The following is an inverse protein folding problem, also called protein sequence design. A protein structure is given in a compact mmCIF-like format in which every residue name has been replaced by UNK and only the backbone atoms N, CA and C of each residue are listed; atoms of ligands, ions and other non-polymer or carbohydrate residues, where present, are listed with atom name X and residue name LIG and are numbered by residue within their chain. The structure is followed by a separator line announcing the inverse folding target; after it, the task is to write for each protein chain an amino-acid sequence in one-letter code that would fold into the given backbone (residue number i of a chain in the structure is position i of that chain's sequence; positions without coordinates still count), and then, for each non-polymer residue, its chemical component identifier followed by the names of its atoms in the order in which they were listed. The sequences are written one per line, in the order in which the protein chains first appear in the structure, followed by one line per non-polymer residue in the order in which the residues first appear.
data_IF_764519051885
#
_entry.id   IF_764519051885
#
_cell.length_a   1.000
_cell.length_b   1.000
_cell.length_c   1.000
_cell.angle_alpha   90.00
_cell.angle_beta   90.00
_cell.angle_gamma   90.00
#
_symmetry.space_group_name_H-M   'P 1'
#
loop_
_entity.id
_entity.type
_entity.pdbx_description
1 polymer ?
#
# COMPACT_ATOMS: atom_id res chain seq x y z
N UNK A 1 -182.63 -130.90 16.64
CA UNK A 1 -181.74 -130.57 15.71
C UNK A 1 -181.65 -129.30 15.46
N UNK A 2 -182.57 -128.08 15.59
CA UNK A 2 -182.94 -126.99 15.79
C UNK A 2 -181.64 -125.74 16.71
N UNK A 3 -180.88 -126.40 17.60
CA UNK A 3 -180.05 -125.64 18.35
C UNK A 3 -178.90 -125.11 17.64
N UNK A 4 -177.86 -125.93 16.75
CA UNK A 4 -176.92 -125.61 16.65
C UNK A 4 -176.44 -124.82 15.40
N UNK A 5 -177.57 -124.23 14.54
CA UNK A 5 -177.41 -123.70 13.25
C UNK A 5 -177.45 -121.52 13.90
N UNK A 6 -177.99 -121.73 15.40
CA UNK A 6 -178.29 -120.21 15.76
C UNK A 6 -176.62 -120.09 16.10
N UNK A 7 -176.03 -120.73 16.64
CA UNK A 7 -174.61 -120.55 17.20
C UNK A 7 -173.54 -120.02 16.07
N UNK A 8 -172.92 -121.07 14.76
CA UNK A 8 -172.46 -120.63 13.81
C UNK A 8 -172.78 -118.78 13.18
N UNK A 9 -174.05 -119.11 12.95
CA UNK A 9 -174.75 -117.51 12.97
C UNK A 9 -174.09 -116.50 13.78
N UNK A 10 -173.85 -116.20 14.97
CA UNK A 10 -173.65 -115.43 15.91
C UNK A 10 -172.04 -115.65 15.86
N UNK A 11 -170.99 -116.86 15.61
CA UNK A 11 -169.60 -116.55 15.46
C UNK A 11 -169.14 -116.53 14.42
N UNK A 12 -170.02 -115.88 13.07
CA UNK A 12 -170.02 -115.56 11.98
C UNK A 12 -169.95 -114.25 11.87
N UNK A 13 -170.87 -113.26 12.56
CA UNK A 13 -171.46 -111.86 12.76
C UNK A 13 -170.37 -111.16 13.86
N UNK A 14 -169.70 -112.29 14.64
CA UNK A 14 -168.66 -111.12 15.66
C UNK A 14 -167.18 -111.63 14.80
N UNK A 15 -166.85 -112.94 13.96
CA UNK A 15 -165.87 -112.24 13.36
C UNK A 15 -165.85 -111.94 12.29
N UNK A 16 -167.24 -111.23 11.17
CA UNK A 16 -167.30 -110.36 11.15
C UNK A 16 -167.02 -108.87 11.13
N UNK A 17 -167.67 -108.56 12.69
CA UNK A 17 -167.32 -107.57 13.30
C UNK A 17 -166.24 -106.92 13.62
N UNK A 18 -165.56 -108.18 14.06
CA UNK A 18 -163.43 -108.13 14.40
C UNK A 18 -163.25 -107.74 12.91
N UNK A 19 -163.06 -108.24 11.95
CA UNK A 19 -162.15 -108.36 10.51
C UNK A 19 -162.89 -107.17 10.06
N UNK A 20 -163.96 -106.37 10.31
CA UNK A 20 -164.34 -104.93 10.16
C UNK A 20 -164.00 -103.69 10.93
N UNK A 21 -163.19 -104.22 12.46
CA UNK A 21 -163.07 -103.61 13.01
C UNK A 21 -161.66 -102.82 12.58
N UNK A 22 -161.12 -104.07 12.58
CA UNK A 22 -159.25 -104.13 11.91
C UNK A 22 -158.75 -103.73 10.99
N UNK A 23 -160.09 -103.72 9.63
CA UNK A 23 -159.73 -103.76 8.50
C UNK A 23 -159.79 -101.64 8.65
N UNK A 24 -160.67 -101.26 9.71
CA UNK A 24 -160.76 -99.90 10.00
C UNK A 24 -159.68 -99.64 10.63
N UNK A 25 -159.10 -99.91 11.42
CA UNK A 25 -157.98 -99.64 12.12
C UNK A 25 -156.64 -99.97 11.08
N UNK A 26 -157.12 -100.99 10.05
CA UNK A 26 -155.63 -100.37 9.37
C UNK A 26 -155.91 -99.65 8.03
N UNK A 27 -156.54 -99.29 7.86
CA UNK A 27 -157.37 -98.11 6.97
C UNK A 27 -156.42 -96.76 7.67
N UNK A 28 -156.81 -97.12 9.06
CA UNK A 28 -156.30 -95.88 9.78
C UNK A 28 -155.09 -95.47 10.26
N UNK A 29 -154.31 -96.89 10.13
CA UNK A 29 -152.99 -96.78 10.18
C UNK A 29 -152.22 -96.69 9.01
N UNK A 30 -152.97 -96.91 7.89
CA UNK A 30 -152.27 -96.56 6.73
C UNK A 30 -152.74 -95.25 6.24
N UNK A 31 -153.38 -94.17 6.46
CA UNK A 31 -153.58 -92.98 6.87
C UNK A 31 -152.64 -92.05 7.31
N UNK A 32 -152.27 -92.53 8.42
CA UNK A 32 -151.12 -91.90 9.56
C UNK A 32 -149.85 -92.16 8.71
N UNK A 33 -149.40 -93.48 8.16
CA UNK A 33 -148.46 -93.45 7.75
C UNK A 33 -147.97 -92.56 6.25
N UNK A 34 -149.33 -92.50 5.76
CA UNK A 34 -149.15 -91.89 4.62
C UNK A 34 -149.03 -89.85 4.90
N UNK A 35 -149.75 -89.44 5.99
CA UNK A 35 -149.34 -88.15 6.77
C UNK A 35 -148.20 -88.17 6.66
N UNK A 36 -147.43 -88.97 7.96
CA UNK A 36 -145.71 -89.35 8.41
C UNK A 36 -144.82 -89.45 7.03
N UNK A 37 -145.49 -89.92 6.34
CA UNK A 37 -144.29 -89.79 5.10
C UNK A 37 -144.18 -88.69 4.19
N UNK A 38 -145.44 -87.60 4.03
CA UNK A 38 -145.70 -86.56 3.46
C UNK A 38 -144.95 -85.58 4.52
N UNK A 39 -145.22 -85.75 5.64
CA UNK A 39 -144.36 -84.39 6.06
C UNK A 39 -143.27 -84.91 6.20
N UNK A 40 -142.51 -86.26 6.44
CA UNK A 40 -140.54 -86.44 6.66
C UNK A 40 -140.24 -85.80 5.30
N UNK A 41 -140.80 -86.01 4.14
CA UNK A 41 -141.04 -85.41 2.27
C UNK A 41 -140.69 -84.04 2.47
N UNK A 42 -141.79 -84.00 2.85
CA UNK A 42 -141.81 -81.91 3.20
C UNK A 42 -140.91 -81.32 3.88
N UNK A 43 -140.50 -82.32 5.22
CA UNK A 43 -139.39 -81.55 6.34
C UNK A 43 -138.03 -81.70 5.58
N UNK A 44 -137.61 -82.61 5.33
CA UNK A 44 -135.80 -83.03 4.01
C UNK A 44 -136.10 -81.66 3.03
N UNK A 45 -137.25 -81.77 2.37
CA UNK A 45 -136.61 -81.06 1.10
C UNK A 45 -136.90 -79.38 1.82
N UNK A 46 -137.87 -78.87 2.71
CA UNK A 46 -137.20 -77.72 3.93
C UNK A 46 -135.64 -77.89 3.89
N UNK A 47 -135.23 -78.67 4.63
CA UNK A 47 -133.38 -78.94 5.42
C UNK A 47 -132.57 -78.88 3.82
N UNK A 48 -132.93 -79.60 2.61
CA UNK A 48 -132.01 -79.50 1.66
C UNK A 48 -131.91 -78.20 0.45
N UNK A 49 -133.39 -77.62 1.14
CA UNK A 49 -133.66 -75.83 0.46
C UNK A 49 -132.28 -74.75 1.06
N UNK A 50 -132.62 -75.05 2.71
CA UNK A 50 -131.91 -74.49 3.79
C UNK A 50 -130.14 -74.92 3.35
N UNK A 51 -130.34 -75.87 2.91
CA UNK A 51 -128.49 -76.53 3.33
C UNK A 51 -127.85 -76.28 2.32
N UNK A 52 -129.02 -75.59 0.62
CA UNK A 52 -128.61 -75.19 -0.64
C UNK A 52 -128.63 -73.55 -0.34
N UNK A 53 -129.34 -72.89 0.06
CA UNK A 53 -128.93 -71.51 0.77
C UNK A 53 -127.89 -71.13 1.35
N UNK A 54 -127.24 -72.04 2.52
CA UNK A 54 -126.25 -71.64 2.44
C UNK A 54 -124.71 -71.90 2.10
N UNK A 55 -125.13 -73.18 1.27
CA UNK A 55 -123.62 -73.22 0.33
C UNK A 55 -124.00 -72.33 -0.52
N UNK A 56 -124.57 -72.05 -1.43
CA UNK A 56 -124.46 -70.88 -2.02
C UNK A 56 -123.92 -69.32 -1.47
N UNK A 57 -124.50 -69.15 -0.13
CA UNK A 57 -124.09 -67.61 0.60
C UNK A 57 -122.66 -68.10 1.27
N UNK A 58 -121.80 -69.47 1.07
CA UNK A 58 -120.63 -69.78 1.37
C UNK A 58 -119.75 -69.73 0.35
N UNK A 59 -120.43 -70.40 -0.94
CA UNK A 59 -119.76 -70.32 -2.46
C UNK A 59 -119.09 -68.54 -2.78
N UNK A 60 -120.31 -67.74 -2.29
CA UNK A 60 -120.21 -66.39 -2.74
C UNK A 60 -119.20 -65.23 -1.40
N UNK A 61 -119.16 -65.95 -0.49
CA UNK A 61 -118.11 -65.64 -0.08
C UNK A 61 -116.89 -66.00 0.01
N UNK A 62 -116.87 -67.26 -0.03
CA UNK A 62 -115.05 -67.80 -1.54
C UNK A 62 -114.54 -66.91 -2.23
N UNK A 63 -115.60 -66.68 -3.08
CA UNK A 63 -115.23 -65.88 -4.39
C UNK A 63 -114.85 -64.96 -3.71
N UNK A 64 -115.82 -63.89 -3.04
CA UNK A 64 -115.41 -62.44 -2.57
C UNK A 64 -113.94 -62.47 -2.13
N UNK A 65 -113.50 -63.74 -1.30
CA UNK A 65 -112.43 -63.58 -0.42
C UNK A 65 -111.20 -64.20 -1.38
N UNK A 66 -111.32 -64.64 -2.24
CA UNK A 66 -110.39 -64.80 -3.08
C UNK A 66 -110.12 -63.80 -4.14
N UNK A 67 -110.55 -63.13 -4.69
CA UNK A 67 -110.59 -61.79 -5.34
C UNK A 67 -110.41 -60.59 -4.77
N UNK A 68 -110.55 -60.51 -3.07
CA UNK A 68 -109.54 -59.95 -2.26
C UNK A 68 -108.19 -59.98 -2.13
N UNK A 69 -108.20 -61.13 -1.95
CA UNK A 69 -106.84 -62.11 -1.82
C UNK A 69 -105.89 -61.33 -3.31
N UNK A 70 -106.40 -61.72 -4.23
CA UNK A 70 -105.42 -61.70 -5.80
C UNK A 70 -105.62 -60.34 -5.54
N UNK A 71 -106.49 -59.37 -5.51
CA UNK A 71 -106.56 -57.57 -5.26
C UNK A 71 -104.93 -57.53 -4.64
N UNK A 72 -105.23 -57.98 -3.71
CA UNK A 72 -104.00 -57.54 -2.53
C UNK A 72 -102.39 -58.05 -2.94
N UNK A 73 -102.76 -59.27 -3.66
CA UNK A 73 -101.24 -60.26 -3.92
C UNK A 73 -100.80 -58.97 -5.17
N UNK A 74 -102.10 -58.63 -6.27
CA UNK A 74 -101.71 -57.91 -7.49
C UNK A 74 -100.82 -56.37 -6.90
N UNK A 75 -101.44 -55.34 -5.96
CA UNK A 75 -101.29 -54.35 -4.96
C UNK A 75 -99.85 -54.95 -4.25
N UNK A 76 -99.03 -55.58 -3.58
CA UNK A 76 -98.21 -55.83 -2.95
C UNK A 76 -97.08 -56.03 -4.17
N UNK A 77 -97.64 -56.62 -5.28
CA UNK A 77 -96.49 -56.78 -6.48
C UNK A 77 -96.15 -55.69 -6.98
N UNK A 78 -97.09 -55.03 -7.32
CA UNK A 78 -97.09 -53.59 -7.81
C UNK A 78 -95.51 -52.65 -6.88
N UNK A 79 -96.00 -52.45 -5.83
CA UNK A 79 -95.64 -51.94 -5.11
C UNK A 79 -94.15 -52.28 -4.64
N UNK A 80 -94.04 -53.45 -4.41
CA UNK A 80 -92.46 -54.09 -4.48
C UNK A 80 -91.63 -54.05 -6.14
N UNK A 81 -92.40 -53.72 -6.90
CA UNK A 81 -91.97 -53.57 -8.16
C UNK A 81 -91.18 -52.00 -8.25
N UNK A 82 -92.12 -50.98 -7.61
CA UNK A 82 -91.93 -49.79 -7.01
C UNK A 82 -90.81 -49.47 -6.51
N UNK A 83 -90.62 -50.24 -5.36
CA UNK A 83 -90.01 -49.96 -4.39
C UNK A 83 -88.73 -50.08 -5.18
N UNK A 84 -88.59 -51.86 -6.14
CA UNK A 84 -87.24 -51.72 -6.61
C UNK A 84 -86.56 -50.80 -7.91
N UNK A 85 -87.22 -49.96 -8.01
CA UNK A 85 -87.17 -49.13 -9.33
C UNK A 85 -86.37 -47.57 -8.33
N UNK A 86 -87.36 -47.50 -7.43
CA UNK A 86 -86.96 -46.39 -6.47
C UNK A 86 -85.35 -46.55 -5.90
N UNK A 87 -85.26 -47.91 -5.23
CA UNK A 87 -83.99 -47.74 -4.79
C UNK A 87 -82.68 -48.08 -5.63
N UNK A 88 -83.15 -48.12 -7.03
CA UNK A 88 -82.20 -48.16 -8.11
C UNK A 88 -82.00 -46.76 -8.32
N UNK A 89 -82.99 -46.03 -8.46
CA UNK A 89 -82.63 -44.85 -8.82
C UNK A 89 -81.95 -43.79 -7.55
N UNK A 90 -81.91 -44.36 -6.37
CA UNK A 90 -81.42 -43.84 -5.05
C UNK A 90 -80.43 -44.41 -4.92
N UNK A 91 -79.98 -45.48 -5.53
CA UNK A 91 -78.58 -45.92 -5.58
C UNK A 91 -77.70 -45.08 -6.70
N UNK A 92 -78.51 -44.65 -8.13
CA UNK A 92 -77.56 -43.69 -8.91
C UNK A 92 -77.22 -42.01 -8.10
N UNK A 93 -78.11 -41.97 -7.76
CA UNK A 93 -78.03 -40.61 -7.22
C UNK A 93 -77.01 -40.54 -5.75
N UNK A 94 -76.88 -41.87 -5.34
CA UNK A 94 -75.84 -41.51 -4.12
C UNK A 94 -74.48 -42.19 -5.11
N UNK A 95 -74.40 -42.71 -5.84
CA UNK A 95 -73.00 -42.97 -6.56
C UNK A 95 -72.75 -41.73 -7.48
N UNK A 96 -73.51 -40.69 -8.19
CA UNK A 96 -73.36 -39.22 -8.60
C UNK A 96 -72.79 -38.63 -7.50
N UNK A 97 -73.05 -38.50 -6.45
CA UNK A 97 -72.89 -37.73 -5.21
C UNK A 97 -71.50 -38.09 -4.56
N UNK A 98 -71.21 -39.15 -4.32
CA UNK A 98 -69.54 -40.14 -4.01
C UNK A 98 -68.76 -39.10 -5.07
N UNK A 99 -69.11 -39.38 -6.47
CA UNK A 99 -68.08 -39.05 -7.50
C UNK A 99 -67.93 -37.46 -7.60
N UNK A 100 -69.35 -36.79 -7.53
CA UNK A 100 -69.11 -35.29 -7.17
C UNK A 100 -68.30 -34.80 -5.61
N UNK A 101 -68.46 -35.55 -4.78
CA UNK A 101 -67.59 -35.24 -3.58
C UNK A 101 -66.24 -35.35 -3.81
N UNK A 102 -65.61 -36.88 -4.20
CA UNK A 102 -64.40 -37.35 -4.69
C UNK A 102 -63.73 -35.92 -5.64
N UNK A 103 -64.39 -35.71 -6.78
CA UNK A 103 -63.98 -34.15 -7.12
C UNK A 103 -63.55 -33.17 -6.69
N UNK A 104 -64.46 -32.72 -5.79
CA UNK A 104 -64.43 -31.68 -4.87
C UNK A 104 -63.70 -31.83 -4.04
N UNK A 105 -62.72 -33.08 -3.05
CA UNK A 105 -61.76 -33.41 -2.53
C UNK A 105 -60.69 -33.20 -3.34
N UNK A 106 -60.22 -33.54 -4.86
CA UNK A 106 -59.00 -33.30 -5.61
C UNK A 106 -59.03 -31.89 -5.61
N UNK A 107 -60.03 -31.01 -6.46
CA UNK A 107 -60.39 -29.91 -6.21
C UNK A 107 -59.60 -28.62 -4.86
N UNK A 108 -60.29 -29.55 -3.81
CA UNK A 108 -59.49 -28.71 -2.18
C UNK A 108 -58.20 -28.80 -2.43
N UNK A 109 -57.62 -30.05 -2.42
CA UNK A 109 -56.05 -30.96 -2.44
C UNK A 109 -54.83 -29.90 -3.30
N UNK A 110 -55.50 -29.82 -4.68
CA UNK A 110 -54.57 -28.91 -5.27
C UNK A 110 -54.90 -27.79 -5.06
N UNK A 111 -56.16 -27.02 -4.42
CA UNK A 111 -56.15 -25.62 -3.94
C UNK A 111 -55.24 -25.15 -2.77
N UNK A 112 -55.07 -26.27 -1.59
CA UNK A 112 -54.00 -26.24 -0.91
C UNK A 112 -52.84 -26.39 -1.11
N UNK A 113 -52.18 -27.09 -2.21
CA UNK A 113 -50.75 -26.70 -2.59
C UNK A 113 -50.61 -25.96 -3.30
N UNK A 114 -51.46 -24.99 -3.72
CA UNK A 114 -51.29 -24.08 -4.32
C UNK A 114 -51.17 -22.57 -3.67
N UNK A 115 -52.06 -22.85 -2.55
CA UNK A 115 -51.86 -21.91 -1.66
C UNK A 115 -50.64 -21.95 -0.74
N UNK A 116 -50.24 -22.99 -0.47
CA UNK A 116 -48.55 -23.06 -0.05
C UNK A 116 -47.39 -22.76 -0.49
N UNK A 117 -47.81 -22.80 -1.96
CA UNK A 117 -46.79 -22.44 -2.59
C UNK A 117 -46.75 -21.09 -2.75
N UNK A 118 -47.57 -20.63 -2.69
CA UNK A 118 -47.97 -19.16 -3.22
C UNK A 118 -47.28 -18.08 -1.60
N UNK A 119 -47.55 -18.80 -0.85
CA UNK A 119 -47.33 -18.70 1.01
C UNK A 119 -45.27 -18.83 0.54
N UNK A 120 -44.97 -19.89 -0.15
CA UNK A 120 -43.72 -20.17 0.33
C UNK A 120 -42.98 -18.84 -0.80
N UNK A 121 -43.20 -18.60 -2.32
CA UNK A 121 -43.28 -17.46 -3.03
C UNK A 121 -43.29 -16.01 -2.32
N UNK A 122 -44.32 -15.90 -1.55
CA UNK A 122 -44.61 -14.34 -0.37
C UNK A 122 -43.44 -14.21 0.49
N UNK A 123 -43.21 -15.49 1.28
CA UNK A 123 -41.76 -15.41 2.50
C UNK A 123 -40.49 -15.30 1.45
N UNK A 124 -40.00 -15.46 0.47
CA UNK A 124 -39.11 -15.07 -0.66
C UNK A 124 -38.81 -14.20 -1.20
N UNK A 125 -40.14 -13.16 -1.42
CA UNK A 125 -40.46 -12.23 -2.10
C UNK A 125 -39.80 -11.06 -0.75
N UNK A 126 -40.61 -11.26 0.54
CA UNK A 126 -39.98 -10.50 1.52
C UNK A 126 -38.86 -10.89 2.10
N UNK A 127 -37.84 -11.59 1.82
CA UNK A 127 -36.41 -12.08 1.93
C UNK A 127 -35.82 -10.97 1.10
N UNK A 128 -35.84 -11.32 -0.18
CA UNK A 128 -35.51 -10.27 -1.11
C UNK A 128 -35.45 -8.49 -1.04
N UNK A 129 -36.59 -8.21 -0.93
CA UNK A 129 -37.03 -7.35 -0.26
C UNK A 129 -36.23 -6.73 0.80
N UNK A 130 -36.07 -6.96 1.55
CA UNK A 130 -35.43 -6.79 3.15
C UNK A 130 -34.24 -6.97 2.40
N UNK A 131 -33.31 -7.51 1.95
CA UNK A 131 -32.00 -7.69 1.46
C UNK A 131 -31.72 -6.51 0.55
N UNK A 132 -32.63 -5.69 -0.38
CA UNK A 132 -32.41 -5.18 -1.27
C UNK A 132 -32.71 -3.86 -0.32
N UNK A 133 -33.39 -3.43 0.77
CA UNK A 133 -33.84 -2.19 1.67
C UNK A 133 -32.60 -1.88 2.23
N UNK A 134 -31.49 -3.38 3.11
CA UNK A 134 -30.28 -2.98 3.55
C UNK A 134 -29.41 -2.46 2.77
N UNK A 135 -29.12 -3.22 1.12
CA UNK A 135 -28.19 -3.05 -0.20
C UNK A 135 -28.48 -1.50 -0.06
N UNK A 136 -29.78 -0.92 -0.03
CA UNK A 136 -29.82 0.76 -0.37
C UNK A 136 -29.65 1.36 0.44
N UNK A 137 -29.67 1.02 2.00
CA UNK A 137 -29.28 1.89 2.83
C UNK A 137 -27.48 1.61 2.94
N UNK A 138 -27.37 1.00 2.87
CA UNK A 138 -25.92 0.67 2.60
C UNK A 138 -25.10 1.61 1.73
N UNK A 139 -25.59 1.89 0.40
CA UNK A 139 -25.29 2.51 -0.48
C UNK A 139 -25.18 4.19 -0.53
N UNK A 140 -26.49 4.38 0.24
CA UNK A 140 -26.90 6.12 0.43
C UNK A 140 -25.78 6.28 1.95
N UNK A 141 -25.66 5.61 2.87
CA UNK A 141 -24.15 5.77 3.41
C UNK A 141 -23.14 6.00 3.10
N UNK A 142 -23.09 5.31 2.02
CA UNK A 142 -21.22 4.89 1.37
C UNK A 142 -21.56 6.42 0.14
N UNK A 143 -22.35 6.48 -0.17
CA UNK A 143 -22.80 7.93 -1.50
C UNK A 143 -22.37 9.27 -0.43
N UNK A 144 -23.18 9.57 1.05
CA UNK A 144 -22.90 10.31 2.12
C UNK A 144 -21.41 10.58 2.58
N UNK A 145 -20.99 9.72 2.35
CA UNK A 145 -19.53 9.54 2.87
C UNK A 145 -18.56 9.81 1.81
N UNK A 146 -18.69 9.57 0.83
CA UNK A 146 -17.94 9.92 -0.58
C UNK A 146 -18.45 11.53 -0.77
N UNK A 147 -19.54 12.29 -0.86
CA UNK A 147 -19.73 13.66 -0.54
C UNK A 147 -18.99 14.29 0.48
N UNK A 148 -18.63 13.70 1.37
CA UNK A 148 -18.31 14.29 2.68
C UNK A 148 -16.58 14.30 2.55
N UNK A 149 -16.16 12.88 1.39
CA UNK A 149 -14.32 13.24 1.29
C UNK A 149 -14.61 14.34 0.21
N UNK A 150 -14.95 14.59 -0.71
CA UNK A 150 -15.25 15.30 -2.16
C UNK A 150 -14.85 16.90 -1.14
N UNK A 151 -16.43 17.53 -0.08
CA UNK A 151 -15.91 18.51 0.19
C UNK A 151 -14.69 18.53 0.62
N UNK A 152 -13.90 17.85 1.69
CA UNK A 152 -12.93 17.62 2.14
C UNK A 152 -11.95 17.88 1.60
N UNK A 153 -11.76 17.05 -0.06
CA UNK A 153 -10.41 17.07 -0.97
C UNK A 153 -10.60 18.65 -1.48
N UNK A 154 -11.79 19.36 -1.85
CA UNK A 154 -11.56 19.98 -2.29
C UNK A 154 -11.55 21.43 -1.65
N UNK A 155 -11.71 21.75 0.03
CA UNK A 155 -10.94 22.44 0.69
C UNK A 155 -9.84 22.33 0.69
N UNK A 156 -9.20 21.00 0.65
CA UNK A 156 -7.51 20.90 1.16
C UNK A 156 -6.89 21.27 -0.51
N UNK A 157 -7.41 21.39 -1.68
CA UNK A 157 -7.16 21.66 -2.63
C UNK A 157 -7.29 23.25 -2.91
N UNK A 158 -8.21 23.97 -2.47
CA UNK A 158 -8.20 25.47 -2.00
C UNK A 158 -6.99 26.02 -1.16
N UNK A 159 -7.08 25.12 0.04
CA UNK A 159 -5.65 25.87 0.98
C UNK A 159 -4.33 25.60 0.63
N UNK A 160 -4.40 24.38 -0.17
CA UNK A 160 -2.82 24.33 -0.89
C UNK A 160 -2.70 24.96 -2.09
N UNK A 161 -3.50 25.49 -3.03
CA UNK A 161 -3.51 26.67 -4.08
C UNK A 161 -3.38 27.87 -3.33
N UNK A 162 -4.21 28.24 -1.91
CA UNK A 162 -3.76 29.57 -1.68
C UNK A 162 -2.69 29.52 -0.98
N UNK A 163 -1.83 28.64 -0.36
CA UNK A 163 -0.45 28.20 0.03
C UNK A 163 0.76 28.75 -1.16
N UNK A 164 0.20 28.27 -1.86
CA UNK A 164 1.24 27.88 -3.19
C UNK A 164 1.24 29.26 -3.52
N UNK A 165 0.13 29.89 -3.69
CA UNK A 165 0.02 31.34 -4.23
C UNK A 165 1.31 32.48 -3.36
N UNK A 166 0.77 32.08 -1.83
CA UNK A 166 1.88 32.60 -0.97
C UNK A 166 3.03 32.58 -1.54
N UNK A 167 3.67 31.06 -1.42
CA UNK A 167 4.88 30.91 -1.50
C UNK A 167 5.30 31.75 -2.72
N UNK A 168 4.46 31.45 -3.66
CA UNK A 168 4.72 32.49 -5.31
C UNK A 168 5.11 33.37 -4.98
N UNK A 169 4.14 34.32 -4.36
CA UNK A 169 4.30 35.50 -4.48
C UNK A 169 5.87 36.06 -3.16
N UNK A 170 6.03 35.33 -2.15
CA UNK A 170 6.95 35.36 -1.00
C UNK A 170 8.20 35.30 -2.56
N UNK A 171 7.98 34.40 -3.59
CA UNK A 171 9.74 33.78 -3.77
C UNK A 171 9.56 35.06 -4.86
N UNK A 172 8.73 35.63 -5.23
CA UNK A 172 8.72 36.71 -6.57
C UNK A 172 9.20 38.15 -5.87
N UNK A 173 9.31 38.48 -4.29
CA UNK A 173 9.00 39.31 -3.34
C UNK A 173 10.46 39.16 -3.18
N UNK A 174 11.16 37.88 -2.45
CA UNK A 174 12.43 37.65 -2.33
C UNK A 174 13.50 37.78 -3.91
N UNK A 175 12.84 37.01 -5.10
CA UNK A 175 13.90 37.53 -6.28
C UNK A 175 13.91 38.75 -7.06
N UNK A 176 12.88 40.18 -6.76
CA UNK A 176 12.89 41.37 -6.27
C UNK A 176 14.07 42.24 -5.75
N UNK A 177 14.00 41.90 -4.54
CA UNK A 177 15.18 42.02 -3.56
C UNK A 177 16.23 41.47 -3.63
N UNK A 178 16.88 40.14 -4.23
CA UNK A 178 18.09 40.01 -4.71
C UNK A 178 18.45 40.54 -5.87
N UNK A 179 17.19 40.68 -7.22
CA UNK A 179 17.67 41.50 -7.87
C UNK A 179 18.13 42.81 -8.21
N UNK A 180 17.19 43.28 -6.80
CA UNK A 180 18.06 44.57 -7.07
C UNK A 180 19.17 45.05 -5.98
N UNK A 181 19.46 43.68 -5.00
CA UNK A 181 20.82 43.56 -4.24
C UNK A 181 22.16 42.97 -4.97
N UNK A 182 21.84 42.32 -6.25
CA UNK A 182 23.33 41.97 -7.59
C UNK A 182 22.76 43.39 -8.38
N UNK A 183 22.25 44.40 -8.70
CA UNK A 183 21.99 45.26 -9.34
C UNK A 183 23.05 46.33 -8.55
N UNK A 184 22.72 46.83 -7.12
CA UNK A 184 23.75 47.35 -6.15
C UNK A 184 25.44 46.78 -6.01
N UNK A 185 25.41 45.63 -6.01
CA UNK A 185 26.50 44.77 -5.86
C UNK A 185 28.01 44.83 -6.88
N UNK A 186 26.83 44.91 -8.62
CA UNK A 186 27.09 45.19 -9.45
C UNK A 186 27.80 46.56 -10.21
N UNK A 187 27.01 47.32 -9.27
CA UNK A 187 27.42 49.16 -9.19
C UNK A 187 28.72 49.03 -8.40
N UNK A 188 28.57 48.70 -7.38
CA UNK A 188 29.90 48.65 -6.36
C UNK A 188 30.85 48.22 -7.05
N UNK A 189 30.70 46.66 -7.64
CA UNK A 189 31.78 46.16 -8.37
C UNK A 189 32.54 47.09 -9.11
N UNK A 190 31.76 47.44 -10.04
CA UNK A 190 32.47 48.65 -11.11
C UNK A 190 33.21 49.85 -11.20
N UNK A 191 32.34 50.38 -9.64
CA UNK A 191 33.17 51.51 -8.92
C UNK A 191 34.17 50.80 -8.31
N UNK A 192 34.82 49.65 -7.85
CA UNK A 192 35.85 48.86 -7.12
C UNK A 192 36.90 48.85 -8.16
N UNK A 193 36.20 48.14 -10.00
CA UNK A 193 36.98 47.87 -10.70
C UNK A 193 37.39 49.73 -11.25
N UNK A 194 36.85 50.44 -11.51
CA UNK A 194 37.30 51.79 -11.69
C UNK A 194 38.00 52.23 -11.07
N UNK A 195 38.02 52.10 -9.86
CA UNK A 195 39.40 52.27 -8.68
C UNK A 195 40.26 51.42 -9.16
N UNK A 196 40.55 50.34 -8.92
CA UNK A 196 41.75 49.23 -9.16
C UNK A 196 42.29 49.69 -10.68
N UNK A 197 41.59 49.81 -11.41
CA UNK A 197 42.24 51.03 -12.97
C UNK A 197 43.22 51.90 -12.88
N UNK A 198 42.30 53.03 -11.42
CA UNK A 198 42.81 54.06 -11.46
C UNK A 198 44.36 53.62 -10.04
N UNK A 199 44.30 53.10 -9.50
CA UNK A 199 45.17 52.06 -8.69
C UNK A 199 46.28 52.14 -9.18
N UNK A 200 45.99 50.91 -10.84
CA UNK A 200 46.87 50.50 -11.27
C UNK A 200 47.82 51.09 -11.89
N UNK A 201 46.86 52.23 -12.42
CA UNK A 201 47.93 53.54 -13.19
C UNK A 201 48.59 54.14 -12.16
N UNK A 202 48.61 54.69 -11.29
CA UNK A 202 48.61 55.48 -10.13
C UNK A 202 50.29 54.69 -9.88
N UNK A 203 50.25 53.12 -9.66
CA UNK A 203 50.99 51.93 -9.34
C UNK A 203 52.21 52.34 -10.53
N UNK A 204 51.15 52.27 -11.74
CA UNK A 204 52.69 52.16 -12.97
C UNK A 204 53.14 53.83 -13.16
N UNK A 205 52.16 54.61 -12.51
CA UNK A 205 53.36 55.66 -12.64
C UNK A 205 54.24 55.90 -11.29
N UNK A 206 54.08 54.81 -10.24
CA UNK A 206 55.14 55.23 -9.27
C UNK A 206 55.95 54.28 -9.33
N UNK A 207 55.50 53.42 -10.15
CA UNK A 207 57.13 52.06 -10.68
C UNK A 207 57.70 52.73 -11.56
N UNK A 208 57.06 53.36 -12.62
CA UNK A 208 57.75 54.69 -13.46
C UNK A 208 59.14 55.20 -13.26
N UNK A 209 58.41 56.27 -11.93
CA UNK A 209 59.78 56.92 -11.21
C UNK A 209 59.95 56.15 -10.54
N UNK A 210 59.81 55.34 -9.41
CA UNK A 210 60.34 54.20 -8.74
C UNK A 210 61.33 53.54 -10.31
N UNK A 211 61.54 52.92 -11.32
CA UNK A 211 62.20 52.58 -12.33
C UNK A 211 63.34 54.23 -12.90
N UNK A 212 62.57 54.96 -12.63
CA UNK A 212 63.43 56.47 -12.99
C UNK A 212 64.59 56.67 -12.04
N UNK A 213 63.57 56.73 -10.65
CA UNK A 213 64.75 56.71 -9.69
C UNK A 213 65.73 55.27 -8.82
N UNK A 214 65.60 54.40 -9.51
CA UNK A 214 66.32 53.21 -9.44
C UNK A 214 67.23 53.12 -10.51
N UNK A 215 67.08 53.38 -11.55
CA UNK A 215 68.12 53.96 -12.86
C UNK A 215 68.92 55.26 -12.36
N UNK A 216 68.89 55.82 -12.10
CA UNK A 216 68.59 57.06 -11.05
C UNK A 216 70.55 56.62 -9.57
N UNK A 217 70.12 55.83 -9.39
CA UNK A 217 70.08 54.81 -8.07
C UNK A 217 71.80 54.21 -8.50
N UNK A 218 71.03 53.09 -9.87
CA UNK A 218 72.14 52.54 -10.19
C UNK A 218 73.24 53.47 -10.71
N UNK A 219 72.49 54.37 -11.23
CA UNK A 219 73.70 55.22 -11.87
C UNK A 219 74.49 55.74 -11.07
N UNK A 220 74.24 56.42 -9.87
CA UNK A 220 74.62 56.51 -8.61
C UNK A 220 75.58 55.64 -8.16
N UNK A 221 75.03 54.57 -8.25
CA UNK A 221 75.85 53.44 -7.45
C UNK A 221 77.05 52.84 -8.17
N UNK A 222 76.49 52.79 -9.39
CA UNK A 222 77.87 52.71 -10.60
C UNK A 222 79.15 53.91 -10.71
N UNK A 223 78.46 54.95 -10.21
CA UNK A 223 79.12 56.04 -10.21
C UNK A 223 80.14 56.38 -9.06
N UNK A 224 79.56 55.57 -8.01
CA UNK A 224 80.18 55.75 -6.41
C UNK A 224 80.72 54.57 -6.30
N UNK A 225 80.78 53.10 -7.49
CA UNK A 225 81.71 51.91 -7.37
C UNK A 225 82.65 52.15 -8.52
N UNK A 226 82.83 53.14 -9.24
CA UNK A 226 83.34 54.16 -10.19
C UNK A 226 84.78 54.37 -9.25
N UNK A 227 83.78 55.60 -8.66
CA UNK A 227 84.61 56.42 -7.77
C UNK A 227 85.51 55.60 -6.61
N UNK A 228 84.85 54.68 -6.27
CA UNK A 228 85.70 53.74 -5.22
C UNK A 228 86.95 52.66 -5.91
N UNK A 229 86.39 52.28 -6.66
CA UNK A 229 87.46 51.71 -7.97
C UNK A 229 88.93 52.21 -7.72
N UNK A 230 88.17 53.89 -8.65
CA UNK A 230 89.02 54.80 -8.88
C UNK A 230 90.11 55.10 -7.32
N UNK A 231 89.35 55.17 -6.21
CA UNK A 231 90.08 55.35 -4.59
C UNK A 231 91.03 54.31 -5.12
N UNK A 232 90.34 53.24 -4.94
CA UNK A 232 91.27 51.53 -5.08
C UNK A 232 92.32 51.78 -5.48
N UNK A 233 92.59 52.15 -6.78
CA UNK A 233 93.76 52.12 -7.87
C UNK A 233 94.33 53.89 -7.44
N UNK A 234 93.91 54.42 -6.57
CA UNK A 234 94.76 55.88 -6.13
C UNK A 234 95.32 55.23 -4.57
N UNK A 235 94.88 54.38 -3.74
CA UNK A 235 95.24 54.11 -2.52
C UNK A 235 96.10 52.83 -2.70
N UNK A 236 96.03 51.82 -4.04
CA UNK A 236 97.02 51.46 -4.34
C UNK A 236 98.73 51.50 -4.89
N UNK A 237 98.30 53.04 -5.61
CA UNK A 237 99.38 53.64 -5.83
C UNK A 237 100.22 54.40 -4.66
N UNK A 238 99.70 54.93 -3.83
CA UNK A 238 100.25 55.33 -2.53
C UNK A 238 100.76 54.17 -1.85
N UNK A 239 99.92 53.05 -1.69
CA UNK A 239 100.50 52.03 -1.09
C UNK A 239 102.19 51.80 -2.01
N UNK A 240 102.01 51.64 -3.29
CA UNK A 240 103.59 51.31 -3.83
C UNK A 240 104.64 52.72 -3.43
N UNK A 241 103.76 53.82 -3.19
CA UNK A 241 104.73 54.80 -2.50
C UNK A 241 105.15 54.84 -0.62
N UNK A 242 103.94 54.08 -0.31
CA UNK A 242 104.44 54.05 0.94
C UNK A 242 105.17 52.75 1.29
N UNK A 243 105.33 51.57 0.48
CA UNK A 243 106.29 50.58 0.48
C UNK A 243 107.40 51.46 0.00
N UNK A 244 107.60 51.94 -0.86
CA UNK A 244 109.27 52.71 -1.11
C UNK A 244 109.35 53.82 -0.12
N UNK A 245 108.86 54.26 0.51
CA UNK A 245 109.09 54.98 1.99
C UNK A 245 109.66 54.25 3.25
N UNK A 246 108.99 52.82 3.10
CA UNK A 246 109.59 51.72 4.82
C UNK A 246 109.93 51.19 4.18
N UNK A 247 110.61 51.21 2.67
CA UNK A 247 112.67 51.06 2.63
C UNK A 247 113.04 51.93 3.06
N UNK A 248 112.85 53.05 3.16
CA UNK A 248 113.83 54.14 3.10
C UNK A 248 113.66 54.66 5.10
N UNK A 249 113.37 53.81 5.38
CA UNK A 249 113.60 54.20 7.21
C UNK A 249 112.74 55.50 7.83
N UNK A 250 111.29 55.81 7.16
CA UNK A 250 110.72 57.22 7.93
C UNK A 250 109.51 56.58 8.70
N UNK A 251 109.40 57.37 9.90
CA UNK A 251 108.34 57.17 11.04
C UNK A 251 107.38 56.62 11.11
N UNK A 252 106.83 55.40 11.45
CA UNK A 252 105.59 54.58 10.93
C UNK A 252 104.43 54.56 11.89
N UNK A 253 104.22 55.56 12.82
CA UNK A 253 103.32 55.42 14.01
C UNK A 253 101.33 55.76 13.41
N UNK A 254 101.18 56.64 12.33
CA UNK A 254 99.67 56.94 11.87
C UNK A 254 99.54 56.04 10.37
N UNK A 255 100.40 55.40 10.04
CA UNK A 255 99.92 54.23 8.74
C UNK A 255 99.38 52.58 9.26
N UNK A 256 99.63 52.67 10.53
CA UNK A 256 98.72 51.29 11.38
C UNK A 256 97.08 51.75 11.20
N UNK A 257 96.84 53.42 12.04
CA UNK A 257 95.90 53.20 11.86
C UNK A 257 94.61 53.49 10.37
N UNK A 258 95.30 53.61 9.61
CA UNK A 258 94.77 54.20 8.10
C UNK A 258 94.43 52.30 7.61
N UNK A 259 94.97 51.72 7.24
CA UNK A 259 95.09 50.18 7.35
C UNK A 259 93.84 49.49 7.95
N UNK A 260 94.22 49.91 9.65
CA UNK A 260 92.34 48.93 10.19
C UNK A 260 91.19 50.16 9.93
N UNK A 261 91.67 51.19 9.97
CA UNK A 261 89.93 51.93 9.04
C UNK A 261 88.97 51.43 7.82
N UNK A 262 90.41 50.72 6.78
CA UNK A 262 90.24 50.48 5.24
C UNK A 262 89.45 48.63 5.62
N UNK A 263 89.88 48.43 6.34
CA UNK A 263 89.58 46.45 6.62
C UNK A 263 88.02 46.80 7.15
N UNK A 264 88.08 47.80 8.11
CA UNK A 264 86.51 47.38 8.82
C UNK A 264 85.45 48.01 7.34
N UNK A 265 85.87 49.08 6.48
CA UNK A 265 84.55 49.61 5.29
C UNK A 265 84.26 48.09 4.95
N UNK A 266 85.69 47.45 4.41
CA UNK A 266 85.22 46.39 3.76
C UNK A 266 84.43 45.00 4.28
N UNK A 267 84.83 44.82 5.68
CA UNK A 267 83.54 44.14 6.89
C UNK A 267 82.32 44.66 6.53
N UNK A 268 81.74 45.71 6.82
CA UNK A 268 80.51 46.62 6.67
C UNK A 268 79.99 45.95 5.29
N UNK A 269 80.38 45.65 3.58
CA UNK A 269 79.48 45.70 2.65
C UNK A 269 79.18 44.44 2.47
N UNK A 270 80.35 43.21 3.10
CA UNK A 270 80.06 42.16 3.24
C UNK A 270 78.69 41.79 3.98
N UNK A 271 78.73 42.66 5.03
CA UNK A 271 77.35 42.18 6.03
C UNK A 271 76.06 42.71 5.28
N UNK A 272 75.95 43.92 4.81
CA UNK A 272 75.09 43.91 3.49
C UNK A 272 74.73 43.31 3.25
N UNK A 273 75.30 42.86 1.97
CA UNK A 273 75.28 42.26 0.86
C UNK A 273 74.18 40.54 1.53
N UNK A 274 75.25 40.07 2.76
CA UNK A 274 74.13 38.92 3.37
C UNK A 274 73.36 39.30 4.09
N UNK A 275 72.75 40.64 4.40
CA UNK A 275 71.70 40.90 5.18
C UNK A 275 70.55 40.78 3.67
N UNK A 276 70.63 41.11 3.09
CA UNK A 276 69.59 41.56 1.74
C UNK A 276 69.10 39.97 1.11
N UNK A 277 70.40 38.75 1.25
CA UNK A 277 70.29 37.57 1.03
C UNK A 277 69.02 36.67 1.65
N UNK A 278 69.31 37.14 3.05
CA UNK A 278 68.36 36.05 3.61
C UNK A 278 66.99 37.05 3.99
N UNK A 279 66.89 38.14 3.46
CA UNK A 279 65.42 38.24 3.63
C UNK A 279 64.60 37.94 2.09
N UNK A 280 65.24 37.53 1.06
CA UNK A 280 64.72 36.57 0.38
C UNK A 280 64.62 35.55 0.56
N UNK A 281 65.23 35.13 0.92
CA UNK A 281 65.10 33.26 2.00
C UNK A 281 63.69 33.45 2.47
N UNK A 282 63.86 34.19 3.40
CA UNK A 282 62.39 34.50 4.93
C UNK A 282 61.33 34.38 3.97
N UNK A 283 60.75 35.92 2.91
CA UNK A 283 60.21 35.87 2.06
C UNK A 283 58.97 34.64 1.32
N UNK A 284 60.30 33.38 0.61
CA UNK A 284 59.84 32.46 0.22
C UNK A 284 59.36 31.35 1.49
N UNK A 285 60.23 31.07 2.61
CA UNK A 285 59.40 30.59 3.29
C UNK A 285 57.88 30.69 4.03
N UNK A 286 57.83 31.96 4.53
CA UNK A 286 56.70 32.28 4.79
C UNK A 286 55.51 31.97 3.62
N UNK A 287 55.90 31.99 2.59
CA UNK A 287 54.84 31.89 1.30
C UNK A 287 54.87 30.58 1.28
N UNK A 288 55.64 29.31 1.43
CA UNK A 288 55.39 27.90 1.46
C UNK A 288 54.75 27.65 2.73
N UNK A 289 54.91 28.07 3.87
CA UNK A 289 54.27 27.51 5.05
C UNK A 289 52.93 27.95 5.39
N UNK A 290 52.96 29.18 4.53
CA UNK A 290 51.15 29.56 4.14
C UNK A 290 50.47 28.33 3.31
N UNK A 291 50.79 28.24 2.45
CA UNK A 291 50.60 27.20 1.19
C UNK A 291 49.92 25.69 1.93
N UNK A 292 51.16 25.72 2.88
CA UNK A 292 51.30 23.98 3.27
C UNK A 292 49.91 24.18 4.56
N UNK A 293 50.07 25.26 5.39
CA UNK A 293 48.36 25.78 6.10
C UNK A 293 47.28 25.43 5.40
N UNK A 294 47.28 25.84 4.21
CA UNK A 294 45.98 26.20 3.46
C UNK A 294 45.25 24.23 3.16
N UNK A 295 46.81 23.86 2.70
CA UNK A 295 46.63 22.55 2.19
C UNK A 295 46.29 21.38 3.43
N UNK A 296 46.51 21.61 5.07
CA UNK A 296 46.08 20.89 5.90
C UNK A 296 44.32 21.11 6.02
N UNK A 297 44.04 22.19 5.61
CA UNK A 297 42.68 22.69 5.97
C UNK A 297 41.87 21.74 4.93
N UNK A 298 42.29 21.82 3.60
CA UNK A 298 41.87 21.35 2.76
C UNK A 298 41.81 19.69 2.73
N UNK A 299 42.64 19.22 3.32
CA UNK A 299 42.00 17.50 3.72
C UNK A 299 41.49 17.38 4.79
N UNK A 300 41.48 18.03 5.75
CA UNK A 300 40.49 18.28 6.50
C UNK A 300 38.83 17.70 6.03
N UNK A 301 38.48 19.44 4.98
CA UNK A 301 37.25 19.36 4.45
C UNK A 301 37.06 17.57 4.06
N UNK A 302 37.87 17.75 3.30
CA UNK A 302 37.92 16.22 2.19
C UNK A 302 37.49 14.63 3.19
N UNK A 303 38.28 14.83 4.42
CA UNK A 303 38.16 13.83 4.96
C UNK A 303 36.35 13.86 5.34
N UNK A 304 36.10 15.04 6.10
CA UNK A 304 34.32 15.12 6.14
C UNK A 304 33.44 14.87 4.72
N UNK A 305 34.01 14.98 4.20
CA UNK A 305 33.19 14.52 2.96
C UNK A 305 32.88 13.30 2.56
N UNK A 306 34.31 12.50 2.76
CA UNK A 306 34.61 11.14 2.68
C UNK A 306 33.41 10.21 3.44
N UNK A 307 33.86 10.73 4.90
CA UNK A 307 32.76 10.12 5.77
C UNK A 307 31.59 10.28 5.94
N UNK A 308 30.89 11.09 5.19
CA UNK A 308 29.71 11.46 5.33
C UNK A 308 28.82 10.56 3.76
N UNK A 309 30.08 10.67 3.03
CA UNK A 309 29.32 9.63 1.59
C UNK A 309 29.38 8.32 2.20
N UNK A 310 30.48 8.02 2.90
CA UNK A 310 30.56 6.72 3.18
C UNK A 310 29.82 6.15 4.06
N UNK A 311 28.98 6.90 4.99
CA UNK A 311 28.10 6.91 5.86
C UNK A 311 26.41 6.41 5.06
N UNK A 312 26.55 7.47 3.97
CA UNK A 312 25.29 7.18 2.84
C UNK A 312 25.62 5.72 2.49
N UNK A 313 26.97 5.46 1.99
CA UNK A 313 26.64 3.84 1.01
C UNK A 313 26.34 2.71 2.13
N UNK A 314 26.73 2.99 3.24
CA UNK A 314 26.92 1.69 4.39
C UNK A 314 24.96 1.76 4.48
N UNK A 315 24.57 3.34 4.79
CA UNK A 315 23.13 3.30 5.07
C UNK A 315 22.06 2.54 3.99
N UNK A 316 22.49 2.31 2.34
CA UNK A 316 21.69 1.80 1.53
C UNK A 316 22.48 0.62 1.66
N UNK A 317 22.91 -0.15 1.81
CA UNK A 317 23.75 -1.38 1.85
C UNK A 317 22.92 -2.02 2.64
N UNK A 318 22.37 -1.51 4.44
CA UNK A 318 21.80 -2.42 5.48
C UNK A 318 20.08 -2.01 5.21
N UNK A 319 19.58 -1.29 4.47
CA UNK A 319 18.62 -0.99 4.28
C UNK A 319 17.17 -1.11 3.43
N UNK A 320 18.46 -1.25 1.71
CA UNK A 320 17.77 -1.63 0.74
C UNK A 320 17.96 -2.52 -0.13
N UNK A 321 19.36 -3.09 0.24
CA UNK A 321 19.86 -3.63 -0.98
C UNK A 321 19.51 -3.05 -2.59
N UNK A 322 19.44 -1.64 -3.05
CA UNK A 322 19.47 -1.28 -4.42
C UNK A 322 20.77 -1.32 -4.96
N UNK A 323 20.85 -2.22 -5.43
CA UNK A 323 22.65 -1.82 -6.29
C UNK A 323 22.41 -1.10 -6.79
N UNK A 324 21.90 -0.41 -7.89
CA UNK A 324 21.83 0.66 -8.73
C UNK A 324 22.08 2.22 -7.91
N UNK A 325 21.96 2.20 -6.57
CA UNK A 325 22.02 3.64 -5.60
C UNK A 325 23.66 3.59 -4.87
N UNK A 326 23.46 2.46 -4.47
CA UNK A 326 24.62 1.78 -3.89
C UNK A 326 26.26 2.36 -5.15
N UNK A 327 25.70 2.25 -6.50
CA UNK A 327 26.78 2.11 -7.42
C UNK A 327 26.96 3.39 -7.60
N UNK A 328 26.02 4.42 -7.68
CA UNK A 328 25.93 5.99 -7.78
C UNK A 328 26.59 6.84 -6.82
N UNK A 329 26.33 6.24 -4.97
CA UNK A 329 27.03 7.06 -4.73
C UNK A 329 28.60 6.25 -4.04
N UNK A 330 28.87 5.21 -4.73
CA UNK A 330 29.97 4.94 -4.58
C UNK A 330 30.78 6.11 -5.43
N UNK A 331 30.25 6.29 -6.99
CA UNK A 331 30.87 7.25 -7.85
C UNK A 331 31.12 8.65 -7.42
N UNK A 332 30.35 8.83 -6.54
CA UNK A 332 30.58 10.27 -5.75
C UNK A 332 31.35 10.20 -5.10
N UNK A 333 31.52 9.43 -4.46
CA UNK A 333 33.25 9.23 -3.21
C UNK A 333 34.01 9.39 -4.47
N UNK A 334 34.24 8.52 -5.05
CA UNK A 334 35.39 8.61 -6.19
C UNK A 334 35.92 9.53 -6.72
N UNK A 335 34.77 10.75 -6.70
CA UNK A 335 34.77 11.95 -7.99
C UNK A 335 35.72 12.90 -6.52
N UNK A 336 35.14 12.25 -5.05
CA UNK A 336 35.69 13.36 -4.05
C UNK A 336 37.28 13.30 -3.85
N UNK A 337 37.55 11.98 -4.21
CA UNK A 337 39.22 11.84 -4.34
C UNK A 337 39.78 11.72 -5.37
N UNK A 338 39.17 12.11 -6.68
CA UNK A 338 39.86 12.90 -8.03
C UNK A 338 39.88 14.13 -7.68
N UNK A 339 39.60 15.13 -7.12
CA UNK A 339 39.15 16.54 -6.85
C UNK A 339 40.39 16.99 -5.51
N UNK A 340 40.36 15.71 -5.03
CA UNK A 340 41.38 15.97 -3.80
C UNK A 340 42.75 16.11 -4.26
N UNK A 341 42.99 14.87 -5.10
CA UNK A 341 44.18 14.46 -6.16
C UNK A 341 45.04 15.41 -7.18
N UNK A 342 43.40 16.13 -8.05
CA UNK A 342 44.10 17.03 -9.09
C UNK A 342 44.22 18.71 -8.37
N UNK A 343 43.48 18.98 -7.46
CA UNK A 343 42.91 20.36 -6.98
C UNK A 343 44.36 21.01 -5.97
N UNK A 344 44.25 20.00 -5.08
CA UNK A 344 44.78 20.13 -3.82
C UNK A 344 45.89 19.98 -3.96
N UNK A 345 46.73 19.18 -4.33
CA UNK A 345 48.18 18.92 -4.59
C UNK A 345 49.24 19.92 -5.62
N UNK A 346 48.72 20.44 -6.51
CA UNK A 346 49.61 21.43 -7.48
C UNK A 346 50.27 22.82 -6.77
N UNK A 347 49.13 23.39 -6.23
CA UNK A 347 49.33 25.17 -5.46
C UNK A 347 50.27 24.78 -4.43
N UNK A 348 50.69 22.99 -3.67
CA UNK A 348 51.88 22.60 -2.79
C UNK A 348 52.97 22.49 -3.36
N UNK A 349 52.53 22.07 -4.98
CA UNK A 349 54.00 21.50 -5.62
C UNK A 349 54.62 22.83 -5.89
N UNK A 350 53.82 23.88 -6.38
CA UNK A 350 54.87 24.79 -7.11
C UNK A 350 55.37 25.90 -6.37
N UNK A 351 54.92 25.88 -4.70
CA UNK A 351 55.46 26.94 -3.73
C UNK A 351 56.95 26.43 -3.28
N UNK A 352 56.56 24.75 -3.26
CA UNK A 352 58.09 24.20 -2.61
C UNK A 352 59.26 24.50 -3.83
N UNK A 353 58.97 24.43 -5.26
CA UNK A 353 60.04 24.36 -5.93
C UNK A 353 60.23 25.58 -6.19
N UNK A 354 59.88 26.68 -5.80
CA UNK A 354 59.76 28.44 -5.82
C UNK A 354 60.86 28.78 -4.38
N UNK A 355 60.82 27.76 -3.73
CA UNK A 355 61.61 27.69 -2.31
C UNK A 355 62.50 26.78 -2.64
N UNK A 356 63.23 25.84 -3.10
CA UNK A 356 64.06 24.91 -3.62
C UNK A 356 64.72 25.68 -4.36
N UNK A 357 64.61 26.05 -5.27
CA UNK A 357 65.63 27.05 -6.30
C UNK A 357 65.98 28.13 -5.57
N UNK A 358 65.24 29.03 -4.64
CA UNK A 358 65.65 30.31 -4.22
C UNK A 358 66.94 30.13 -2.86
N UNK A 359 66.89 28.73 -2.19
CA UNK A 359 67.50 28.05 -1.19
C UNK A 359 68.62 27.66 -2.20
N UNK A 360 68.58 27.00 -3.44
CA UNK A 360 69.86 26.53 -3.78
C UNK A 360 70.79 28.04 -4.76
N UNK A 361 69.94 28.94 -4.73
CA UNK A 361 70.30 30.34 -5.63
C UNK A 361 71.31 30.81 -4.24
N UNK A 362 71.53 30.79 -3.35
CA UNK A 362 72.09 30.97 -2.46
C UNK A 362 72.97 30.12 -0.99
N UNK A 363 73.19 28.79 -1.37
CA UNK A 363 73.31 27.85 -0.72
C UNK A 363 75.00 27.96 -0.24
N UNK A 364 75.71 28.94 -0.73
CA UNK A 364 76.70 29.47 0.06
C UNK A 364 76.71 30.20 1.37
N UNK A 365 75.08 30.33 1.77
CA UNK A 365 75.12 31.15 3.29
C UNK A 365 74.82 29.95 3.86
N UNK A 366 74.98 30.33 5.02
CA UNK A 366 74.72 29.38 6.47
C UNK A 366 73.34 29.68 6.67
N UNK A 367 72.43 30.21 6.62
CA UNK A 367 71.32 30.25 6.43
C UNK A 367 70.12 29.89 5.52
N UNK A 368 71.02 29.74 4.21
CA UNK A 368 70.19 28.76 3.40
C UNK A 368 70.28 27.26 3.52
N UNK A 369 71.09 26.85 4.08
CA UNK A 369 71.60 25.27 4.80
C UNK A 369 70.72 25.29 5.74
N UNK A 370 70.67 26.39 6.98
CA UNK A 370 69.50 25.99 7.97
C UNK A 370 68.54 26.03 7.46
N UNK A 371 67.75 26.21 6.30
CA UNK A 371 66.59 26.51 5.92
C UNK A 371 66.13 24.86 5.42
N UNK A 372 67.36 24.52 4.85
CA UNK A 372 67.31 23.36 3.85
C UNK A 372 67.02 21.97 4.61
N UNK A 373 67.99 22.44 5.98
CA UNK A 373 67.56 21.43 6.89
C UNK A 373 66.51 21.33 7.57
N UNK A 374 65.66 22.64 8.29
CA UNK A 374 64.69 22.47 9.16
C UNK A 374 63.30 22.25 8.25
N UNK A 375 63.29 22.30 7.10
CA UNK A 375 62.56 22.46 6.24
C UNK A 375 61.89 20.86 5.57
N UNK A 376 63.41 19.99 5.74
CA UNK A 376 63.47 18.83 4.73
C UNK A 376 63.22 18.80 3.41
N UNK A 377 64.07 19.64 2.92
CA UNK A 377 63.59 19.91 1.31
C UNK A 377 64.00 19.26 0.47
N UNK A 378 65.04 18.91 0.54
CA UNK A 378 65.82 17.55 -0.52
C UNK A 378 65.04 16.22 0.33
N UNK A 379 64.30 15.88 1.16
CA UNK A 379 63.50 14.71 1.39
C UNK A 379 61.81 15.20 1.51
N UNK A 380 61.54 16.26 0.91
CA UNK A 380 60.02 16.67 0.69
C UNK A 380 59.69 15.30 -0.60
N UNK A 381 58.41 14.76 -0.26
CA UNK A 381 58.38 13.89 -1.39
C UNK A 381 56.81 14.31 -1.31
N UNK A 382 55.99 14.73 -2.21
CA UNK A 382 54.81 14.87 -2.65
C UNK A 382 53.74 13.68 -3.18
N UNK A 383 54.65 12.73 -3.75
CA UNK A 383 53.58 11.27 -3.71
C UNK A 383 53.20 10.59 -2.45
N UNK A 384 54.26 11.21 -0.89
CA UNK A 384 53.53 10.88 0.42
C UNK A 384 52.24 11.76 0.86
N UNK A 385 51.53 12.30 -0.20
CA UNK A 385 50.59 13.06 0.10
C UNK A 385 49.36 12.50 -1.05
N UNK A 386 50.01 12.08 -2.01
CA UNK A 386 48.83 11.99 -2.85
C UNK A 386 48.15 10.37 -2.25
N UNK A 387 46.56 10.50 -2.66
CA UNK A 387 45.89 8.78 -2.45
C UNK A 387 46.67 8.07 -3.64
N UNK A 388 47.09 7.39 -3.21
CA UNK A 388 47.07 6.14 -4.37
C UNK A 388 45.80 5.28 -3.92
N UNK A 389 45.29 4.86 -4.79
CA UNK A 389 43.67 4.70 -4.45
C UNK A 389 43.64 2.97 -4.85
N UNK A 390 43.54 1.89 -4.02
CA UNK A 390 43.24 0.54 -4.09
C UNK A 390 41.96 0.40 -4.41
N UNK A 391 41.25 1.88 -4.47
CA UNK A 391 39.89 1.58 -4.99
C UNK A 391 39.55 1.87 -6.42
N UNK A 392 40.91 3.00 -6.69
CA UNK A 392 41.21 3.45 -8.49
C UNK A 392 41.62 2.39 -9.30
N UNK A 393 42.52 1.15 -9.10
CA UNK A 393 42.70 0.36 -9.88
C UNK A 393 41.80 -1.02 -10.23
N UNK A 394 41.22 -1.13 -9.58
CA UNK A 394 39.68 -2.19 -9.35
C UNK A 394 38.64 -1.79 -10.59
N UNK A 395 38.10 -0.60 -10.80
CA UNK A 395 37.18 -0.61 -11.34
C UNK A 395 37.32 -0.27 -12.87
N UNK A 396 38.72 -0.52 -13.80
CA UNK A 396 39.05 0.03 -14.53
C UNK A 396 39.09 -1.74 -15.57
N UNK A 397 38.53 -2.54 -14.95
CA UNK A 397 37.92 -3.22 -15.29
C UNK A 397 36.46 -3.84 -15.06
N UNK A 398 35.82 -3.72 -15.88
CA UNK A 398 34.18 -3.56 -15.82
C UNK A 398 33.39 -4.45 -15.12
N UNK A 399 34.42 -5.10 -14.36
CA UNK A 399 33.60 -6.59 -13.91
C UNK A 399 33.36 -6.24 -12.24
N UNK A 400 33.55 -5.57 -11.31
CA UNK A 400 33.41 -4.71 -10.02
C UNK A 400 32.78 -3.46 -10.22
N UNK A 401 31.60 -3.29 -10.17
CA UNK A 401 31.09 -1.99 -10.11
C UNK A 401 30.47 -1.68 -8.20
N UNK A 402 31.07 -2.40 -7.23
CA UNK A 402 31.00 -2.02 -6.02
C UNK A 402 32.40 -2.01 -4.87
N UNK A 403 32.95 -1.23 -4.86
CA UNK A 403 34.07 -0.72 -3.62
C UNK A 403 33.65 -1.67 -2.89
N UNK A 404 34.90 -2.09 -1.96
CA UNK A 404 34.80 -3.08 -0.69
C UNK A 404 34.75 -1.83 0.22
N UNK A 405 33.98 -1.76 1.15
CA UNK A 405 33.83 -0.76 2.04
C UNK A 405 34.63 -0.98 3.12
N UNK A 406 35.46 -2.13 3.45
CA UNK A 406 36.88 -2.81 3.81
C UNK A 406 37.79 -1.28 2.61
N UNK A 407 37.71 -1.43 1.67
CA UNK A 407 38.67 -0.38 1.34
C UNK A 407 38.49 1.14 0.90
N UNK A 408 37.30 1.42 1.12
CA UNK A 408 36.85 2.88 1.26
C UNK A 408 37.13 3.59 2.82
N UNK A 409 37.10 2.71 3.91
CA UNK A 409 37.48 2.87 4.88
C UNK A 409 39.36 3.06 5.51
N UNK A 410 40.10 1.93 4.72
CA UNK A 410 41.11 2.34 4.95
C UNK A 410 42.10 3.56 4.14
N UNK A 411 41.12 4.38 2.97
CA UNK A 411 41.44 5.12 2.33
C UNK A 411 40.99 6.86 3.58
N UNK A 412 40.24 6.75 3.88
CA UNK A 412 39.63 7.82 4.74
C UNK A 412 40.91 7.41 6.22
N UNK A 413 41.28 6.46 6.25
CA UNK A 413 41.97 6.21 7.96
C UNK A 413 43.67 6.92 7.40
N UNK A 414 44.07 6.33 5.63
CA UNK A 414 45.15 6.87 5.58
C UNK A 414 45.44 8.27 5.26
N UNK A 415 44.08 9.18 4.72
CA UNK A 415 43.99 10.31 4.94
C UNK A 415 43.82 11.24 6.14
N UNK A 416 43.27 10.34 7.04
CA UNK A 416 43.77 10.86 8.73
C UNK A 416 44.80 10.71 9.47
N UNK A 417 45.61 9.48 9.07
CA UNK A 417 46.97 9.17 9.86
C UNK A 417 48.17 10.45 9.23
N UNK A 418 47.87 10.71 8.05
CA UNK A 418 49.04 11.71 7.47
C UNK A 418 48.14 13.10 7.60
N UNK A 419 47.51 13.45 7.97
CA UNK A 419 46.99 14.79 8.03
C UNK A 419 47.33 15.09 10.00
N UNK A 420 47.63 14.05 10.64
CA UNK A 420 47.86 14.55 11.73
C UNK A 420 49.81 14.35 12.00
N UNK A 421 50.05 13.58 11.04
CA UNK A 421 52.14 13.73 11.19
C UNK A 421 52.21 15.10 10.39
N UNK A 422 51.45 15.67 9.12
CA UNK A 422 51.42 16.84 8.40
C UNK A 422 51.59 17.94 9.62
N UNK A 423 50.45 18.27 10.07
CA UNK A 423 49.75 18.92 11.30
C UNK A 423 51.17 19.09 12.23
N UNK A 424 51.73 18.01 12.76
CA UNK A 424 52.89 17.85 13.46
C UNK A 424 54.38 18.67 13.03
N UNK A 425 54.07 18.09 11.82
CA UNK A 425 55.08 18.55 11.02
C UNK A 425 55.52 19.95 10.79
N UNK A 426 54.08 20.23 10.47
CA UNK A 426 54.10 22.13 10.29
C UNK A 426 54.41 22.74 11.66
N UNK A 427 54.29 22.28 12.88
CA UNK A 427 53.91 22.92 14.04
C UNK A 427 55.49 22.91 14.51
N UNK A 428 56.31 21.65 13.92
CA UNK A 428 57.55 21.46 14.31
C UNK A 428 58.45 22.51 13.39
N UNK A 429 58.26 22.60 12.44
CA UNK A 429 58.52 23.12 11.46
C UNK A 429 58.75 24.90 11.93
N UNK A 430 57.72 25.56 11.98
CA UNK A 430 57.39 26.91 12.71
C UNK A 430 58.15 27.12 14.06
N UNK A 431 58.14 26.55 14.58
CA UNK A 431 58.82 26.20 15.88
C UNK A 431 60.70 26.22 16.30
N UNK A 432 60.85 25.54 14.99
CA UNK A 432 62.44 25.73 14.64
C UNK A 432 62.52 26.81 14.25
N UNK A 433 62.14 27.28 13.18
CA UNK A 433 62.96 28.20 12.51
C UNK A 433 62.48 29.66 13.64
N UNK A 434 61.56 29.49 14.03
CA UNK A 434 61.31 30.64 15.27
C UNK A 434 62.71 30.46 16.11
N UNK A 435 63.10 29.47 16.59
CA UNK A 435 64.17 28.97 17.94
C UNK A 435 65.47 29.65 16.83
N UNK A 436 65.72 29.61 15.60
CA UNK A 436 66.94 29.96 14.65
C UNK A 436 66.64 30.89 14.12
N UNK A 437 66.24 32.21 14.85
CA UNK A 437 65.85 33.07 14.64
C UNK A 437 66.32 33.46 13.04
N UNK A 438 65.10 32.96 12.15
CA UNK A 438 64.61 33.11 10.38
C UNK A 438 63.55 33.16 10.27
#
# INVERSE_FOLDING_TARGET
MAKNSQVELIEMQLAYQKIKSELANLQQQNYQLEQNYQNLRLNSTIQIKEFAEKENNLQDQIIYLQNKGQTLANNLTEQLKQNKLTNQQVQIQISQLEQEKFNLQEKLVQTEADIQKYKSQQESLIKQKKQLENELNQSQINYQQVKEEKISKDNMLKSFLHLNNKEKNEKTELKVKLENEIIQLKQKLINEEQIKVHLTQAIHIKENEINKLEKELINLDQKRIKQLIDKEKEINEIKKKLVNKLTNGENTKEIHKEKEAKQKELNELKQELSKTKKKQISNQVNKFLKTKSNFIILREKTIRKLQKQYEVIINYRNTTNIIEEIISETKKFQNILVEYNEVGLSQIYEDYNSLVNTVQRYIELEFSCKINDILKLNSFNLNNYKIFTITSTNSCEETKAYLDSGMIVKDIELLKNNLDELKSELKQEKKELIINQI
#
